data_IF_426082015780
#
_entry.id   IF_426082015780
#
_cell.length_a   1.000
_cell.length_b   1.000
_cell.length_c   1.000
_cell.angle_alpha   90.00
_cell.angle_beta   90.00
_cell.angle_gamma   90.00
#
_symmetry.space_group_name_H-M   'P 1'
#
loop_
_entity.id
_entity.type
_entity.pdbx_description
1 polymer ?
#
# COMPACT_ATOMS: atom_id res chain seq x y z
N UNK A 1 62.06 10.69 4.90
CA UNK A 1 62.37 9.41 4.13
C UNK A 1 61.53 8.29 4.04
N UNK A 2 61.01 8.08 3.22
CA UNK A 2 59.96 6.83 3.21
C UNK A 2 58.73 6.59 3.89
N UNK A 3 57.69 7.25 3.62
CA UNK A 3 56.51 7.37 3.30
C UNK A 3 55.49 5.97 3.13
N UNK A 4 54.27 6.08 2.97
CA UNK A 4 53.18 5.38 2.82
C UNK A 4 52.46 4.19 4.19
N UNK A 5 51.47 4.95 4.37
CA UNK A 5 50.28 4.29 4.34
C UNK A 5 49.12 4.97 5.47
N UNK A 6 48.95 6.17 4.86
CA UNK A 6 47.50 6.89 5.27
C UNK A 6 46.08 5.85 4.30
N UNK A 7 45.56 4.63 5.06
CA UNK A 7 44.29 4.41 4.89
C UNK A 7 43.12 5.21 4.39
N UNK A 8 43.29 6.03 3.43
CA UNK A 8 41.88 6.78 3.22
C UNK A 8 40.96 5.66 2.69
N UNK A 9 40.16 5.25 3.36
CA UNK A 9 38.95 4.23 3.12
C UNK A 9 38.01 5.51 2.42
N UNK A 10 38.36 5.42 0.92
CA UNK A 10 37.60 5.77 -0.04
C UNK A 10 35.78 5.21 -0.09
N UNK A 11 35.58 6.18 0.68
CA UNK A 11 33.78 5.73 1.22
C UNK A 11 33.45 5.62 -0.57
N UNK A 12 33.23 4.97 -1.13
CA UNK A 12 32.57 5.33 -2.34
C UNK A 12 31.32 5.16 -2.39
N UNK A 13 30.82 6.33 -1.70
CA UNK A 13 29.06 6.71 -1.54
C UNK A 13 28.54 6.60 -3.33
N UNK A 14 28.42 5.21 -3.74
CA UNK A 14 27.67 5.07 -5.04
C UNK A 14 26.75 5.93 -4.98
N UNK A 15 26.51 7.37 -4.72
CA UNK A 15 24.80 8.21 -5.14
C UNK A 15 24.70 7.79 -6.99
N UNK A 16 24.01 6.95 -6.53
CA UNK A 16 22.95 6.04 -7.77
C UNK A 16 21.89 7.47 -7.74
N UNK A 17 22.20 8.85 -8.44
CA UNK A 17 21.18 9.51 -8.95
C UNK A 17 20.72 9.04 -10.18
N UNK A 18 20.14 8.06 -10.12
CA UNK A 18 19.21 8.17 -11.32
C UNK A 18 18.30 9.28 -12.29
N UNK A 19 18.94 10.09 -12.92
CA UNK A 19 18.72 10.89 -13.79
C UNK A 19 17.65 10.42 -14.78
N UNK A 20 16.23 9.91 -14.24
CA UNK A 20 15.54 9.78 -15.46
C UNK A 20 15.56 10.40 -16.60
N UNK A 21 16.00 10.28 -17.42
CA UNK A 21 16.19 10.41 -18.96
C UNK A 21 14.31 10.42 -18.71
N UNK A 22 13.65 11.08 -19.35
CA UNK A 22 12.01 11.45 -19.78
C UNK A 22 12.09 11.84 -20.76
N UNK A 23 11.79 11.04 -22.17
CA UNK A 23 11.28 11.52 -23.22
C UNK A 23 9.75 10.95 -23.77
N UNK A 24 8.91 11.88 -23.95
CA UNK A 24 7.43 11.83 -24.48
C UNK A 24 8.27 11.94 -26.19
N UNK A 25 7.31 10.67 -26.45
CA UNK A 25 7.57 10.61 -27.95
C UNK A 25 6.10 10.53 -28.84
N UNK A 26 6.38 10.99 -30.08
CA UNK A 26 5.40 11.09 -31.36
C UNK A 26 5.31 9.39 -31.92
N UNK A 27 4.39 8.43 -31.85
CA UNK A 27 4.08 7.05 -32.30
C UNK A 27 3.62 7.53 -33.86
N UNK A 28 2.70 8.57 -33.95
CA UNK A 28 2.39 8.53 -35.05
C UNK A 28 1.12 9.93 -35.51
N UNK A 29 0.84 10.36 -36.59
CA UNK A 29 0.59 11.65 -36.58
C UNK A 29 -0.48 11.05 -38.01
N UNK A 30 -1.22 11.79 -38.46
CA UNK A 30 -1.65 11.70 -39.71
C UNK A 30 -3.13 12.91 -39.79
N UNK A 31 -3.79 13.32 -41.10
CA UNK A 31 -4.89 14.06 -41.22
C UNK A 31 -6.02 12.96 -42.08
N UNK A 32 -6.97 12.70 -41.00
CA UNK A 32 -8.47 12.12 -41.16
C UNK A 32 -9.62 13.10 -41.09
N UNK A 33 -10.20 12.98 -42.50
CA UNK A 33 -11.77 13.37 -42.41
C UNK A 33 -12.21 12.64 -41.87
N UNK A 34 -13.06 12.90 -40.61
CA UNK A 34 -14.31 12.74 -39.61
C UNK A 34 -15.48 13.03 -39.57
N UNK A 35 -16.54 12.41 -40.42
CA UNK A 35 -17.66 12.09 -40.48
C UNK A 35 -18.81 11.83 -39.25
N UNK A 36 -19.56 12.39 -38.93
CA UNK A 36 -20.34 12.55 -37.89
C UNK A 36 -21.99 12.44 -38.48
N UNK A 37 -22.21 11.31 -38.18
CA UNK A 37 -23.94 10.88 -38.84
C UNK A 37 -24.62 11.67 -37.64
N UNK A 38 -25.34 12.41 -37.35
CA UNK A 38 -26.44 13.30 -36.73
C UNK A 38 -27.85 11.76 -36.44
N UNK A 39 -28.00 11.01 -36.18
CA UNK A 39 -29.14 10.24 -35.86
C UNK A 39 -30.53 11.17 -35.31
N UNK A 40 -30.67 11.90 -34.99
CA UNK A 40 -31.46 12.86 -33.95
C UNK A 40 -32.54 13.20 -34.87
N UNK A 41 -32.33 13.29 -35.91
CA UNK A 41 -33.71 13.46 -37.38
C UNK A 41 -33.91 12.34 -38.12
N UNK A 42 -34.91 12.62 -38.89
CA UNK A 42 -35.87 11.24 -39.37
C UNK A 42 -34.94 11.31 -41.25
N UNK A 43 -34.44 12.29 -41.28
CA UNK A 43 -33.44 12.93 -42.63
C UNK A 43 -31.86 12.62 -41.30
N UNK A 44 -30.50 11.58 -41.65
CA UNK A 44 -29.40 12.22 -40.81
C UNK A 44 -28.63 12.91 -41.73
N UNK A 45 -28.64 13.87 -41.20
CA UNK A 45 -27.67 14.73 -41.53
C UNK A 45 -25.89 14.65 -41.09
N UNK A 46 -25.04 14.82 -42.31
CA UNK A 46 -24.03 14.59 -41.74
C UNK A 46 -23.06 15.33 -41.73
N UNK A 47 -21.80 15.95 -41.42
CA UNK A 47 -21.06 16.79 -41.14
C UNK A 47 -19.60 16.03 -41.47
N UNK A 48 -18.62 16.26 -41.98
CA UNK A 48 -17.51 15.54 -42.19
C UNK A 48 -16.36 17.42 -41.61
N UNK A 49 -15.27 17.16 -41.03
CA UNK A 49 -14.39 17.86 -40.58
C UNK A 49 -12.92 17.27 -40.51
N UNK A 50 -12.17 17.70 -41.79
CA UNK A 50 -10.19 17.43 -41.78
C UNK A 50 -10.15 17.44 -40.51
N UNK A 51 -9.43 16.80 -39.44
CA UNK A 51 -8.82 16.21 -37.98
C UNK A 51 -7.68 16.04 -38.09
N UNK A 52 -6.92 16.67 -37.49
CA UNK A 52 -5.07 15.59 -37.16
C UNK A 52 -5.28 14.99 -36.10
N UNK A 53 -5.13 13.98 -36.33
CA UNK A 53 -4.93 12.73 -35.06
C UNK A 53 -3.65 12.17 -34.65
N UNK A 54 -3.08 13.23 -33.88
CA UNK A 54 -1.98 12.45 -33.17
C UNK A 54 -1.69 11.17 -32.01
N UNK A 55 -0.85 9.94 -32.35
CA UNK A 55 -0.77 9.10 -31.35
C UNK A 55 0.55 9.59 -30.67
N UNK A 56 0.53 9.36 -29.03
CA UNK A 56 1.63 9.67 -28.38
C UNK A 56 1.84 9.26 -27.12
N UNK A 57 3.39 8.72 -27.23
CA UNK A 57 3.49 8.50 -25.76
C UNK A 57 3.86 9.53 -24.67
N UNK A 58 3.62 9.79 -22.97
CA UNK A 58 3.46 10.43 -22.25
C UNK A 58 4.36 9.94 -21.64
N UNK A 59 5.67 10.36 -20.97
CA UNK A 59 5.97 9.99 -19.32
C UNK A 59 6.20 11.77 -19.06
N UNK A 60 6.72 12.01 -17.74
CA UNK A 60 6.65 12.79 -16.80
C UNK A 60 7.23 14.22 -17.44
N UNK A 61 7.09 14.66 -18.41
CA UNK A 61 7.62 15.49 -19.07
C UNK A 61 6.71 16.42 -20.24
N UNK A 62 6.89 18.27 -20.28
CA UNK A 62 6.46 18.63 -21.19
C UNK A 62 6.55 18.45 -22.47
N UNK A 63 5.46 18.02 -23.01
CA UNK A 63 5.24 18.07 -24.82
C UNK A 63 4.51 18.93 -25.36
N UNK A 64 5.02 20.06 -26.40
CA UNK A 64 4.06 20.96 -26.70
C UNK A 64 3.66 20.45 -28.09
N UNK A 65 2.74 20.99 -28.59
CA UNK A 65 2.10 20.76 -30.25
C UNK A 65 1.54 21.96 -30.75
N UNK A 66 2.04 22.84 -31.53
CA UNK A 66 1.13 23.39 -32.06
C UNK A 66 0.89 23.19 -33.61
N UNK A 67 -0.82 24.12 -33.63
CA UNK A 67 -1.48 23.39 -34.58
C UNK A 67 -2.05 24.78 -35.72
N UNK A 68 -1.29 24.99 -36.50
CA UNK A 68 -1.57 26.55 -37.72
C UNK A 68 -3.16 25.97 -38.42
N UNK A 69 -4.09 26.61 -38.44
CA UNK A 69 -5.48 26.87 -38.57
C UNK A 69 -5.51 27.95 -39.71
N UNK A 70 -5.72 27.54 -41.51
CA UNK A 70 -5.47 28.22 -42.17
C UNK A 70 -7.72 28.51 -42.69
N UNK A 71 -7.81 29.71 -42.43
CA UNK A 71 -9.19 29.75 -42.07
C UNK A 71 -9.75 30.38 -43.71
N UNK A 72 -10.31 30.18 -44.95
CA UNK A 72 -10.47 30.84 -45.83
C UNK A 72 -11.98 31.24 -46.11
N UNK A 73 -11.58 32.40 -46.35
CA UNK A 73 -13.00 33.81 -46.50
C UNK A 73 -13.70 33.22 -47.40
N UNK A 74 -14.74 33.77 -47.49
CA UNK A 74 -15.60 33.83 -49.22
C UNK A 74 -14.91 34.51 -50.44
N UNK A 75 -14.19 35.53 -49.77
CA UNK A 75 -12.90 36.64 -50.90
C UNK A 75 -11.66 35.90 -51.13
N UNK A 76 -11.28 34.30 -50.92
CA UNK A 76 -10.21 33.99 -51.12
C UNK A 76 -8.82 34.38 -50.30
N UNK A 77 -9.29 35.39 -49.18
CA UNK A 77 -7.96 35.76 -48.38
C UNK A 77 -7.80 34.44 -47.41
N UNK A 78 -6.77 34.20 -47.19
CA UNK A 78 -6.15 33.55 -46.10
C UNK A 78 -6.19 33.83 -44.80
N UNK A 79 -7.12 33.79 -43.93
CA UNK A 79 -6.21 34.71 -42.57
C UNK A 79 -5.82 33.44 -41.61
N UNK A 80 -4.44 33.47 -41.28
CA UNK A 80 -3.91 33.07 -40.70
C UNK A 80 -4.71 33.22 -38.90
N UNK A 81 -5.18 31.83 -38.43
CA UNK A 81 -5.82 31.95 -37.24
C UNK A 81 -4.34 31.69 -36.60
N UNK A 82 -4.12 32.41 -35.19
CA UNK A 82 -3.27 31.93 -34.82
C UNK A 82 -3.03 30.28 -34.09
N UNK A 83 -1.68 29.93 -33.59
CA UNK A 83 -1.78 28.66 -33.23
C UNK A 83 -2.17 27.88 -32.23
N UNK A 84 -3.07 26.98 -32.09
CA UNK A 84 -3.50 26.17 -30.78
C UNK A 84 -2.06 25.51 -29.79
N UNK A 85 -1.26 25.84 -28.97
CA UNK A 85 -0.94 25.45 -28.14
C UNK A 85 -1.01 24.40 -27.50
N UNK A 86 -0.69 23.28 -26.96
CA UNK A 86 -1.17 22.17 -26.28
C UNK A 86 0.03 21.16 -25.82
N UNK A 87 0.22 21.63 -24.65
CA UNK A 87 1.29 21.34 -23.59
C UNK A 87 0.71 19.91 -22.40
N UNK A 88 1.50 18.99 -23.23
CA UNK A 88 0.90 18.08 -21.54
C UNK A 88 1.96 17.60 -20.28
N UNK A 89 1.60 17.44 -18.90
CA UNK A 89 2.00 17.01 -17.99
C UNK A 89 1.45 15.79 -17.26
N UNK A 90 2.27 14.41 -16.99
CA UNK A 90 1.69 13.76 -16.18
C UNK A 90 2.36 13.32 -15.07
N UNK A 91 1.43 13.46 -14.05
CA UNK A 91 1.51 12.82 -12.44
C UNK A 91 2.45 12.10 -12.39
N UNK A 92 2.74 11.93 -11.10
CA UNK A 92 3.70 10.41 -10.40
C UNK A 92 2.81 8.91 -10.96
N UNK A 93 3.16 8.12 -11.60
CA UNK A 93 2.04 6.86 -11.63
C UNK A 93 1.91 6.46 -9.94
N UNK A 94 1.00 6.23 -9.55
CA UNK A 94 0.33 5.67 -7.93
C UNK A 94 -0.23 4.12 -8.12
N UNK A 95 -0.15 3.06 -7.30
CA UNK A 95 -1.02 2.40 -7.04
C UNK A 95 -1.88 2.26 -6.24
N UNK A 96 -2.73 2.65 -6.04
CA UNK A 96 -3.90 2.60 -5.06
C UNK A 96 -4.57 1.48 -4.80
N UNK A 97 -4.64 0.90 -3.70
CA UNK A 97 -4.98 -0.24 -3.01
C UNK A 97 -6.14 -0.14 -2.46
N UNK A 98 -7.23 -0.58 -2.26
CA UNK A 98 -8.10 -0.75 -1.48
C UNK A 98 -8.26 -1.94 -0.31
N UNK A 99 -8.88 -1.33 0.88
CA UNK A 99 -8.81 -2.72 2.26
C UNK A 99 -10.12 -2.99 2.81
N UNK A 100 -10.68 -4.37 2.97
CA UNK A 100 -11.41 -4.65 3.73
C UNK A 100 -11.25 -5.21 5.35
N UNK A 101 -11.87 -4.60 5.84
CA UNK A 101 -11.44 -4.93 7.54
C UNK A 101 -11.80 -6.20 7.37
N UNK A 102 -11.63 -7.37 8.25
CA UNK A 102 -10.95 -8.85 8.43
C UNK A 102 -11.31 -9.07 9.81
N UNK A 103 -10.44 -8.76 10.94
CA UNK A 103 -10.54 -9.14 12.42
C UNK A 103 -9.53 -7.50 13.22
N UNK A 104 -9.83 -7.97 14.41
CA UNK A 104 -8.93 -7.32 15.22
C UNK A 104 -7.80 -8.50 16.18
N UNK A 105 -6.11 -8.20 16.11
CA UNK A 105 -5.79 -9.00 16.98
C UNK A 105 -4.88 -8.35 17.86
N UNK A 106 -4.72 -9.12 19.02
CA UNK A 106 -3.93 -8.22 20.34
C UNK A 106 -2.33 -8.23 20.02
N UNK A 107 -1.38 -6.47 20.24
CA UNK A 107 -0.31 -6.64 19.80
C UNK A 107 0.43 -7.66 19.96
N UNK A 108 -0.05 -7.90 21.29
CA UNK A 108 0.90 -9.35 22.16
C UNK A 108 0.05 -10.03 23.27
N UNK A 109 0.28 -11.43 22.98
CA UNK A 109 -0.32 -12.75 24.00
C UNK A 109 0.69 -12.97 24.89
N UNK A 110 0.13 -12.67 25.90
CA UNK A 110 1.12 -12.56 27.13
C UNK A 110 0.85 -14.39 28.25
N UNK A 111 1.56 -14.77 28.68
CA UNK A 111 1.85 -15.62 29.30
C UNK A 111 1.74 -15.25 30.81
N UNK A 112 1.10 -15.51 31.59
CA UNK A 112 1.23 -14.99 33.01
C UNK A 112 1.57 -17.17 34.06
N UNK A 113 2.55 -16.48 34.86
CA UNK A 113 2.47 -18.10 35.82
C UNK A 113 1.77 -17.99 37.11
N UNK A 114 1.26 -18.74 37.97
CA UNK A 114 0.66 -18.66 39.06
C UNK A 114 0.80 -19.53 39.87
N UNK A 115 2.12 -19.44 40.54
CA UNK A 115 2.36 -21.19 41.34
C UNK A 115 1.71 -21.50 42.74
N UNK A 116 1.16 -22.62 42.74
CA UNK A 116 0.36 -23.13 43.69
C UNK A 116 0.78 -24.62 44.65
N UNK A 117 0.66 -24.65 45.59
CA UNK A 117 1.07 -25.84 46.08
C UNK A 117 0.59 -27.09 46.25
N UNK A 118 0.87 -27.82 45.26
CA UNK A 118 0.11 -29.51 45.40
C UNK A 118 1.08 -31.03 45.82
N UNK A 119 0.80 -30.97 47.13
CA UNK A 119 0.76 -31.68 48.44
C UNK A 119 0.23 -32.74 47.67
N UNK A 120 1.03 -34.63 47.63
CA UNK A 120 0.58 -35.54 47.56
C UNK A 120 -1.09 -36.18 47.24
N UNK A 121 -1.43 -35.19 48.68
CA UNK A 121 -2.46 -35.49 49.09
C UNK A 121 -4.05 -34.27 49.18
N UNK A 122 -3.72 -33.83 48.78
CA UNK A 122 -4.28 -32.11 48.25
C UNK A 122 -4.57 -31.78 47.09
N UNK A 123 -5.14 -32.75 45.81
CA UNK A 123 -5.31 -32.25 44.57
C UNK A 123 -6.20 -30.68 44.55
N UNK A 124 -5.83 -29.86 44.27
CA UNK A 124 -5.86 -28.51 43.98
C UNK A 124 -6.58 -28.65 42.82
N UNK A 125 -8.03 -28.55 42.55
CA UNK A 125 -8.98 -27.69 41.33
C UNK A 125 -8.01 -27.11 40.51
N UNK A 126 -7.15 -27.20 39.47
CA UNK A 126 -6.41 -26.01 39.32
C UNK A 126 -7.15 -25.55 37.89
N UNK A 127 -7.67 -26.51 37.29
CA UNK A 127 -8.21 -26.78 35.34
C UNK A 127 -10.15 -26.72 35.45
N UNK A 128 -10.40 -26.71 36.98
CA UNK A 128 -11.84 -26.79 36.53
C UNK A 128 -12.35 -25.27 36.40
N UNK A 129 -14.01 -24.98 35.65
CA UNK A 129 -14.28 -24.13 34.83
C UNK A 129 -14.78 -23.66 36.01
N UNK A 130 -15.14 -23.81 36.51
CA UNK A 130 -15.71 -23.20 38.19
C UNK A 130 -14.97 -22.81 38.91
N UNK A 131 -14.24 -22.90 39.17
CA UNK A 131 -12.57 -22.78 40.34
C UNK A 131 -11.10 -22.47 39.62
N UNK A 132 -11.49 -22.22 38.48
CA UNK A 132 -9.65 -22.18 37.88
C UNK A 132 -9.21 -21.27 38.47
N UNK A 133 -7.94 -21.31 38.22
CA UNK A 133 -6.40 -20.65 38.98
C UNK A 133 -6.16 -19.15 38.12
N UNK A 134 -6.45 -19.43 36.90
CA UNK A 134 -6.68 -17.98 35.97
C UNK A 134 -8.00 -17.28 35.93
N UNK A 135 -9.12 -17.68 36.37
CA UNK A 135 -10.43 -17.62 36.21
C UNK A 135 -10.98 -17.87 34.35
N UNK A 136 -12.08 -18.26 34.26
CA UNK A 136 -12.99 -18.01 33.48
C UNK A 136 -13.58 -17.31 32.95
N UNK A 137 -13.59 -16.72 31.61
CA UNK A 137 -14.36 -15.49 30.67
C UNK A 137 -15.43 -16.36 30.23
N UNK A 138 -16.69 -16.29 30.22
CA UNK A 138 -17.87 -16.29 29.90
C UNK A 138 -18.00 -16.23 28.64
N UNK A 139 -18.73 -17.51 28.45
CA UNK A 139 -19.15 -17.53 26.60
C UNK A 139 -17.45 -18.02 25.70
N UNK A 140 -16.41 -17.86 26.86
CA UNK A 140 -15.28 -17.99 25.59
C UNK A 140 -14.46 -19.62 26.34
N UNK A 141 -14.23 -20.36 25.14
CA UNK A 141 -13.52 -21.61 25.59
C UNK A 141 -12.28 -21.61 25.90
N UNK A 142 -12.04 -22.70 26.41
CA UNK A 142 -10.08 -22.97 26.69
C UNK A 142 -9.70 -21.45 27.89
N UNK A 143 -10.63 -20.59 27.78
CA UNK A 143 -10.18 -19.27 28.59
C UNK A 143 -9.30 -19.73 30.41
N UNK A 144 -9.76 -20.54 30.87
CA UNK A 144 -9.27 -21.07 32.18
C UNK A 144 -7.81 -21.30 32.24
N UNK A 145 -7.31 -21.39 30.95
CA UNK A 145 -5.71 -21.88 31.01
C UNK A 145 -5.59 -23.29 31.10
N UNK A 146 -4.22 -23.63 31.54
CA UNK A 146 -3.48 -25.12 32.05
C UNK A 146 -3.20 -25.35 33.42
N UNK A 147 -3.05 -26.46 33.61
CA UNK A 147 -1.94 -26.40 35.02
C UNK A 147 -0.69 -27.41 34.69
N UNK A 148 0.17 -27.29 34.94
CA UNK A 148 1.66 -28.34 35.33
C UNK A 148 1.66 -28.56 36.73
N UNK A 149 1.83 -29.73 36.82
CA UNK A 149 2.65 -30.44 38.08
C UNK A 149 3.86 -31.66 38.16
N UNK A 150 4.80 -31.39 39.05
CA UNK A 150 5.38 -32.77 39.19
C UNK A 150 4.85 -33.90 39.43
N UNK A 151 5.33 -34.86 38.03
CA UNK A 151 4.91 -36.16 38.53
C UNK A 151 5.80 -36.38 39.10
N UNK A 152 5.08 -38.22 39.44
CA UNK A 152 5.52 -39.12 40.66
C UNK A 152 7.26 -39.31 40.65
N UNK A 153 7.69 -39.10 39.30
CA UNK A 153 8.80 -39.62 38.77
C UNK A 153 9.59 -38.60 39.73
N UNK A 154 9.29 -36.99 39.46
CA UNK A 154 9.93 -35.90 39.27
C UNK A 154 10.34 -35.54 40.67
N UNK A 155 9.70 -36.06 41.97
CA UNK A 155 9.96 -36.38 42.99
C UNK A 155 11.15 -36.93 43.84
N UNK A 156 11.04 -38.00 42.53
CA UNK A 156 11.90 -39.54 42.88
C UNK A 156 13.39 -39.22 41.81
N UNK A 157 13.42 -38.59 41.21
CA UNK A 157 14.22 -38.47 40.37
C UNK A 157 15.28 -36.81 39.65
N UNK A 158 15.96 -36.82 38.81
CA UNK A 158 16.06 -35.08 38.23
C UNK A 158 15.27 -34.64 37.82
N UNK A 159 14.96 -33.56 38.20
CA UNK A 159 14.13 -32.45 38.15
C UNK A 159 13.85 -32.46 36.33
N UNK A 160 12.44 -33.12 36.08
CA UNK A 160 12.48 -32.64 34.27
C UNK A 160 11.79 -31.16 34.31
N UNK A 161 13.17 -30.20 33.28
CA UNK A 161 12.05 -29.05 32.87
C UNK A 161 10.83 -29.20 32.82
N UNK A 162 10.47 -28.71 33.96
CA UNK A 162 8.98 -28.58 33.72
C UNK A 162 8.20 -26.70 33.02
N UNK A 163 7.65 -26.55 32.83
CA UNK A 163 7.50 -25.02 31.77
C UNK A 163 7.27 -23.85 32.71
N UNK A 164 6.81 -23.78 33.93
CA UNK A 164 6.73 -23.34 34.96
C UNK A 164 7.92 -22.92 35.63
N UNK A 165 9.34 -24.29 35.36
CA UNK A 165 10.32 -24.14 36.39
C UNK A 165 10.36 -24.35 38.22
N UNK A 166 8.98 -25.39 37.54
CA UNK A 166 8.77 -25.94 39.10
C UNK A 166 10.09 -26.74 40.60
N UNK A 167 9.64 -26.59 41.59
CA UNK A 167 10.55 -27.36 42.35
C UNK A 167 9.49 -28.85 42.86
N UNK A 168 10.42 -29.45 42.45
CA UNK A 168 9.76 -30.74 43.07
C UNK A 168 9.95 -31.24 44.20
N UNK A 169 10.40 -30.64 44.96
CA UNK A 169 10.73 -31.36 46.99
C UNK A 169 9.42 -31.71 47.37
N UNK A 170 9.53 -32.47 48.38
CA UNK A 170 8.39 -33.09 49.05
C UNK A 170 7.83 -31.83 49.87
N UNK A 171 8.27 -30.96 49.84
CA UNK A 171 7.63 -29.39 50.73
C UNK A 171 7.56 -27.91 49.97
N UNK A 172 7.73 -27.95 48.37
CA UNK A 172 7.69 -26.97 47.57
C UNK A 172 6.82 -26.15 47.94
N UNK A 173 6.37 -24.91 47.64
CA UNK A 173 5.92 -23.74 47.51
C UNK A 173 5.51 -23.66 45.97
N UNK A 174 6.40 -24.37 45.07
CA UNK A 174 6.08 -24.50 43.36
C UNK A 174 6.26 -25.77 42.72
N UNK A 175 5.13 -26.39 43.68
CA UNK A 175 5.14 -28.39 43.06
C UNK A 175 4.38 -28.21 42.07
N UNK A 176 3.12 -27.36 41.86
CA UNK A 176 2.62 -26.74 40.50
C UNK A 176 2.23 -25.77 40.46
N UNK A 177 2.09 -25.01 39.09
CA UNK A 177 1.69 -23.92 38.63
C UNK A 177 -0.06 -24.34 37.24
N UNK A 178 -0.14 -22.65 37.38
CA UNK A 178 -1.18 -22.59 36.56
C UNK A 178 -0.70 -21.09 35.44
N UNK A 179 -1.08 -22.03 33.47
CA UNK A 179 -0.59 -20.99 32.92
C UNK A 179 -1.86 -20.06 32.18
N UNK A 180 -1.59 -18.97 32.67
CA UNK A 180 -2.76 -17.86 32.02
C UNK A 180 -2.36 -17.30 31.15
N UNK A 181 -3.38 -17.33 29.93
CA UNK A 181 -3.33 -16.44 28.53
C UNK A 181 -3.73 -15.07 28.97
N UNK A 182 -3.43 -13.89 28.60
CA UNK A 182 -3.64 -12.72 28.49
C UNK A 182 -3.05 -12.23 27.35
N UNK A 183 -3.91 -10.79 27.36
CA UNK A 183 -3.34 -9.99 25.99
C UNK A 183 -3.44 -8.41 26.21
N UNK A 184 -2.60 -8.27 25.26
CA UNK A 184 -1.89 -6.72 25.85
C UNK A 184 -3.51 -5.68 25.40
N UNK A 185 -3.28 -4.39 26.05
CA UNK A 185 -4.20 -3.52 25.89
C UNK A 185 -4.01 -2.76 24.51
N UNK A 186 -2.76 -2.60 23.74
CA UNK A 186 -3.37 -2.65 22.14
C UNK A 186 -3.48 -3.38 20.93
N UNK A 187 -4.96 -3.42 20.41
CA UNK A 187 -5.01 -3.97 19.31
C UNK A 187 -4.58 -3.42 18.01
N UNK A 188 -4.89 -4.11 17.30
CA UNK A 188 -4.75 -4.20 15.44
C UNK A 188 -5.94 -4.13 14.90
N UNK A 189 -6.36 -3.39 14.17
CA UNK A 189 -7.25 -3.97 12.64
C UNK A 189 -6.21 -4.48 11.87
N UNK A 190 -6.91 -5.75 11.36
CA UNK A 190 -6.47 -6.54 10.23
C UNK A 190 -7.18 -6.31 9.00
N UNK A 191 -6.57 -5.33 7.89
CA UNK A 191 -7.15 -5.56 6.31
C UNK A 191 -6.60 -6.27 5.77
N UNK A 192 -7.76 -6.98 5.14
CA UNK A 192 -7.59 -7.28 3.76
C UNK A 192 -7.09 -6.81 2.27
N UNK A 193 -5.82 -6.71 1.87
CA UNK A 193 -5.76 -5.88 1.06
C UNK A 193 -6.61 -6.49 -0.67
N UNK A 194 -7.50 -5.64 -1.49
CA UNK A 194 -7.88 -5.70 -2.53
C UNK A 194 -7.52 -5.58 -3.72
N UNK A 195 -8.14 -5.52 -4.68
CA UNK A 195 -7.96 -5.01 -5.90
C UNK A 195 -7.25 -3.21 -6.19
N UNK A 196 -5.90 -3.41 -6.36
CA UNK A 196 -5.25 -2.24 -6.28
C UNK A 196 -5.27 -1.95 -8.20
N UNK A 197 -5.39 -0.52 -8.27
CA UNK A 197 -6.00 0.01 -9.25
C UNK A 197 -4.45 1.56 -9.72
N UNK A 198 -4.45 1.50 -10.68
CA UNK A 198 -3.32 2.59 -10.94
C UNK A 198 -3.60 3.87 -11.40
N UNK A 199 -3.30 4.72 -11.10
CA UNK A 199 -3.88 5.96 -11.13
C UNK A 199 -2.68 6.88 -11.58
N UNK A 200 -3.27 7.72 -12.61
CA UNK A 200 -2.22 8.95 -12.68
C UNK A 200 -2.97 10.19 -13.61
N UNK A 201 -2.95 11.13 -13.40
CA UNK A 201 -3.48 11.88 -14.39
C UNK A 201 -2.89 12.60 -15.04
N UNK A 202 -3.13 12.80 -16.45
CA UNK A 202 -2.67 13.61 -17.84
C UNK A 202 -3.14 14.50 -17.72
N UNK A 203 -2.37 15.86 -18.04
CA UNK A 203 -3.23 17.32 -17.45
C UNK A 203 -2.69 17.92 -19.19
N UNK A 204 -3.63 18.32 -20.28
CA UNK A 204 -3.52 19.21 -21.24
C UNK A 204 -3.55 20.22 -20.74
N UNK A 205 -2.62 21.72 -20.71
CA UNK A 205 -2.79 22.95 -21.11
C UNK A 205 -2.76 23.07 -22.44
N UNK A 206 -4.07 23.70 -22.69
CA UNK A 206 -4.14 24.39 -23.93
C UNK A 206 -4.04 25.91 -23.95
N UNK A 207 -3.43 26.16 -24.79
CA UNK A 207 -3.06 27.95 -25.26
C UNK A 207 -3.53 28.30 -26.51
N UNK A 208 -4.59 29.35 -26.66
CA UNK A 208 -5.51 29.57 -27.75
C UNK A 208 -5.15 30.69 -27.78
N UNK A 209 -5.71 31.65 -28.92
CA UNK A 209 -6.48 33.05 -28.61
C UNK A 209 -7.68 32.75 -28.99
N UNK A 210 -8.31 34.00 -28.31
CA UNK A 210 -9.88 34.13 -28.49
C UNK A 210 -10.27 35.23 -29.64
N UNK A 211 -11.14 34.98 -30.41
CA UNK A 211 -11.09 35.16 -31.87
C UNK A 211 -11.87 36.92 -31.60
N UNK A 212 -12.63 36.97 -30.21
CA UNK A 212 -13.02 38.15 -29.91
C UNK A 212 -12.22 38.64 -29.38
N UNK A 213 -11.89 38.86 -28.56
CA UNK A 213 -10.36 39.42 -27.56
C UNK A 213 -9.26 39.76 -27.92
N UNK A 214 -8.80 38.54 -28.98
CA UNK A 214 -7.67 38.89 -29.26
C UNK A 214 -6.60 38.68 -28.23
N UNK A 215 -6.82 38.15 -26.89
CA UNK A 215 -5.87 37.73 -26.11
C UNK A 215 -5.84 36.39 -26.07
N UNK A 216 -4.63 35.76 -25.56
CA UNK A 216 -4.31 34.09 -25.23
C UNK A 216 -5.20 33.87 -23.91
N UNK A 217 -6.17 33.40 -23.93
CA UNK A 217 -6.71 32.51 -23.18
C UNK A 217 -5.77 30.84 -22.63
N UNK A 218 -6.09 30.49 -21.50
CA UNK A 218 -5.56 29.19 -21.67
C UNK A 218 -6.64 28.49 -20.44
N UNK A 219 -6.67 26.93 -20.85
CA UNK A 219 -7.64 26.05 -20.28
C UNK A 219 -7.33 24.89 -20.33
N UNK A 220 -7.43 23.89 -19.35
CA UNK A 220 -6.82 22.98 -18.90
C UNK A 220 -8.15 21.35 -19.20
N UNK A 221 -7.36 20.50 -19.64
CA UNK A 221 -7.96 19.26 -19.84
C UNK A 221 -7.39 18.55 -18.76
N UNK A 222 -8.21 17.11 -18.58
CA UNK A 222 -7.42 16.26 -17.29
C UNK A 222 -8.41 14.83 -17.68
N UNK A 223 -7.39 14.14 -17.82
CA UNK A 223 -7.95 12.72 -18.39
C UNK A 223 -7.23 11.82 -17.10
N UNK A 224 -7.38 10.88 -16.92
CA UNK A 224 -7.55 9.25 -16.05
C UNK A 224 -7.80 8.55 -16.77
N UNK A 225 -7.74 7.26 -15.90
CA UNK A 225 -8.07 5.62 -15.84
C UNK A 225 -9.40 5.55 -15.46
N UNK A 226 -9.90 6.55 -14.93
CA UNK A 226 -11.56 6.93 -14.80
C UNK A 226 -12.19 8.02 -15.02
N UNK A 227 -11.42 8.63 -15.89
CA UNK A 227 -12.40 9.41 -17.23
C UNK A 227 -11.03 10.18 -18.21
N UNK A 228 -11.22 8.84 -18.95
CA UNK A 228 -10.52 8.97 -19.95
C UNK A 228 -10.57 9.51 -21.27
N UNK A 229 -11.03 9.82 -21.11
CA UNK A 229 -11.47 11.44 -22.52
C UNK A 229 -12.27 12.83 -22.45
N UNK A 230 -11.39 14.03 -22.55
CA UNK A 230 -12.16 15.50 -22.39
C UNK A 230 -11.84 15.89 -23.49
N UNK A 231 -12.55 16.90 -23.86
CA UNK A 231 -12.63 17.80 -24.62
C UNK A 231 -12.94 19.08 -24.61
N UNK A 232 -12.65 20.30 -25.11
CA UNK A 232 -12.30 21.66 -25.06
C UNK A 232 -11.54 22.13 -26.52
N UNK A 233 -12.39 23.38 -26.97
CA UNK A 233 -11.72 24.20 -27.64
C UNK A 233 -11.61 23.61 -29.40
N UNK A 234 -12.47 22.42 -29.31
CA UNK A 234 -11.88 21.90 -30.50
C UNK A 234 -10.93 20.28 -30.53
N UNK A 235 -10.25 20.41 -29.63
CA UNK A 235 -9.40 19.47 -28.85
C UNK A 235 -10.06 18.48 -28.28
N UNK A 236 -9.92 17.43 -28.48
CA UNK A 236 -10.64 16.00 -27.96
C UNK A 236 -9.12 15.05 -27.29
N UNK A 237 -9.07 14.69 -26.01
CA UNK A 237 -7.79 14.02 -25.35
C UNK A 237 -8.87 12.85 -25.45
N UNK A 238 -7.87 11.83 -25.34
CA UNK A 238 -8.57 10.50 -24.86
C UNK A 238 -7.01 9.40 -24.93
N UNK A 239 -6.92 8.42 -23.29
CA UNK A 239 -6.14 8.15 -23.02
C UNK A 239 -6.38 6.23 -23.13
N UNK A 240 -5.78 5.99 -23.74
CA UNK A 240 -6.15 4.19 -24.99
C UNK A 240 -5.41 3.63 -24.18
N UNK A 241 -4.82 4.24 -22.98
CA UNK A 241 -3.88 2.93 -22.15
C UNK A 241 -2.17 3.35 -21.31
N UNK A 242 -1.86 2.10 -20.40
CA UNK A 242 -0.94 2.42 -20.39
C UNK A 242 0.09 1.16 -20.84
N UNK A 243 1.41 1.48 -21.27
CA UNK A 243 2.35 0.43 -21.71
C UNK A 243 2.53 -0.04 -20.67
N UNK A 244 3.10 -1.79 -20.70
CA UNK A 244 3.36 -2.44 -19.65
C UNK A 244 4.73 -2.24 -19.36
N UNK A 245 5.04 -1.47 -17.64
CA UNK A 245 6.50 -1.44 -17.47
C UNK A 245 7.09 -2.66 -17.28
N UNK A 246 8.34 -2.06 -17.28
CA UNK A 246 9.26 -3.30 -17.38
C UNK A 246 9.79 -3.86 -16.06
N UNK A 247 9.36 -3.33 -14.99
CA UNK A 247 9.31 -3.79 -13.52
C UNK A 247 7.63 -4.14 -13.52
N UNK A 248 7.54 -5.03 -13.03
CA UNK A 248 6.05 -5.08 -12.42
C UNK A 248 5.32 -4.98 -11.34
N UNK A 249 4.43 -4.53 -10.97
CA UNK A 249 3.97 -3.46 -9.78
C UNK A 249 3.45 -5.23 -9.09
N UNK A 250 4.01 -4.71 -7.86
CA UNK A 250 3.88 -5.67 -6.89
C UNK A 250 2.66 -6.02 -6.58
N UNK A 251 2.36 -7.20 -6.57
CA UNK A 251 0.61 -7.58 -5.63
C UNK A 251 0.68 -8.04 -4.07
N UNK A 252 -0.07 -7.35 -3.95
CA UNK A 252 -0.44 -7.39 -2.35
C UNK A 252 -1.74 -8.24 -2.62
N UNK A 253 -2.31 -9.10 -2.62
CA UNK A 253 -3.28 -9.67 -2.29
C UNK A 253 -2.92 -10.90 -1.58
N UNK A 254 -1.73 -11.10 -1.68
CA UNK A 254 -1.33 -12.68 -0.44
C UNK A 254 -1.15 -11.74 1.24
N UNK A 255 -1.15 -10.35 1.19
CA UNK A 255 -1.01 -9.35 2.22
C UNK A 255 -1.88 -9.18 3.56
N UNK A 256 -1.60 -9.30 4.62
CA UNK A 256 -2.72 -8.15 5.58
C UNK A 256 -1.59 -6.82 5.56
N UNK A 257 -2.67 -5.76 5.91
CA UNK A 257 -2.43 -4.55 6.66
C UNK A 257 -3.03 -4.68 8.09
N UNK A 258 -2.07 -4.39 9.02
CA UNK A 258 -2.52 -4.55 10.22
C UNK A 258 -2.20 -2.76 10.53
N UNK A 259 -2.80 -2.33 11.07
CA UNK A 259 -3.22 -0.48 11.77
C UNK A 259 -3.84 -0.65 13.16
N UNK A 260 -2.87 -0.32 14.40
CA UNK A 260 -2.84 0.02 15.26
C UNK A 260 -4.34 0.72 15.81
N UNK A 261 -5.16 0.62 16.58
CA UNK A 261 -6.64 0.63 17.43
C UNK A 261 -6.08 2.15 17.81
N UNK A 262 -6.82 3.30 17.75
CA UNK A 262 -6.63 4.43 18.26
C UNK A 262 -6.62 4.58 19.83
N UNK A 263 -6.21 4.42 20.68
CA UNK A 263 -6.01 4.62 22.19
C UNK A 263 -4.98 5.45 22.72
N UNK A 264 -4.78 5.27 24.32
CA UNK A 264 -3.87 6.17 24.96
C UNK A 264 -2.50 5.49 24.79
N UNK A 265 -2.21 4.21 24.22
CA UNK A 265 -0.70 3.54 23.56
C UNK A 265 0.35 4.53 23.17
N UNK A 266 1.32 4.48 23.49
CA UNK A 266 2.60 4.88 22.82
C UNK A 266 3.18 4.78 20.93
N UNK A 267 2.59 3.47 21.02
CA UNK A 267 2.14 3.03 19.61
C UNK A 267 1.15 3.56 18.24
N UNK A 268 0.20 4.64 19.13
CA UNK A 268 -0.87 4.76 18.70
C UNK A 268 -0.61 6.75 18.08
N UNK A 269 0.63 7.07 19.41
CA UNK A 269 1.06 7.88 18.71
C UNK A 269 2.12 8.46 17.78
N UNK A 270 2.80 7.42 17.43
CA UNK A 270 3.43 7.36 16.06
C UNK A 270 2.98 7.44 15.08
N UNK A 271 4.08 7.91 13.64
CA UNK A 271 3.72 8.79 12.78
C UNK A 271 3.20 6.77 12.13
N UNK A 272 2.08 6.85 11.34
CA UNK A 272 1.14 5.97 10.25
C UNK A 272 1.97 4.75 9.72
N UNK A 273 3.12 5.60 9.02
CA UNK A 273 3.91 4.54 8.20
C UNK A 273 4.54 3.78 8.85
N UNK A 274 4.75 4.48 10.37
CA UNK A 274 5.80 3.83 11.32
C UNK A 274 5.03 2.92 12.30
N UNK A 275 4.00 3.08 12.53
CA UNK A 275 2.58 2.30 13.22
C UNK A 275 2.07 1.12 12.28
N UNK A 276 2.29 1.50 11.26
CA UNK A 276 0.99 0.41 10.27
C UNK A 276 2.41 -0.57 9.53
N UNK A 277 1.95 -1.92 9.78
CA UNK A 277 2.73 -3.09 9.21
C UNK A 277 2.16 -3.99 7.89
N UNK A 278 2.89 -3.85 7.22
CA UNK A 278 1.92 -5.44 6.04
C UNK A 278 2.49 -6.37 6.04
N UNK A 279 2.30 -7.36 6.01
CA UNK A 279 2.35 -8.56 6.53
C UNK A 279 1.78 -9.58 5.79
N UNK A 280 2.42 -10.92 5.53
CA UNK A 280 2.05 -12.16 4.85
C UNK A 280 0.80 -12.56 5.20
N UNK A 281 -0.23 -12.78 4.77
CA UNK A 281 -1.28 -13.72 5.37
C UNK A 281 -1.36 -14.99 5.94
N UNK A 282 0.12 -15.63 5.95
CA UNK A 282 -0.15 -17.05 6.37
C UNK A 282 0.46 -16.89 7.40
N UNK A 283 1.10 -15.49 8.05
CA UNK A 283 1.75 -15.22 9.27
C UNK A 283 0.25 -14.95 10.53
N UNK A 284 -0.79 -15.37 10.01
CA UNK A 284 -2.45 -14.89 10.69
C UNK A 284 -2.76 -16.18 10.70
N UNK A 285 -3.51 -16.24 12.18
CA UNK A 285 -4.92 -17.15 11.82
C UNK A 285 -5.88 -16.66 12.58
N UNK A 286 -7.58 -16.64 12.04
CA UNK A 286 -8.17 -15.91 12.07
C UNK A 286 -8.90 -16.99 12.93
N UNK A 287 -8.69 -17.70 13.38
CA UNK A 287 -9.68 -19.22 14.37
C UNK A 287 -8.81 -19.23 15.30
N UNK A 288 -7.81 -18.60 15.54
CA UNK A 288 -7.30 -18.87 17.14
C UNK A 288 -6.31 -20.20 17.66
N UNK A 289 -6.72 -20.97 16.61
CA UNK A 289 -6.46 -22.55 16.95
C UNK A 289 -4.98 -23.08 16.43
N UNK A 290 -4.18 -22.02 16.01
CA UNK A 290 -3.03 -22.14 15.42
C UNK A 290 -1.83 -21.76 16.30
N UNK A 291 -0.93 -22.10 17.37
CA UNK A 291 0.43 -21.87 17.97
C UNK A 291 1.39 -21.33 16.96
N UNK A 292 2.07 -19.92 17.48
CA UNK A 292 3.06 -18.69 16.91
C UNK A 292 2.50 -18.29 16.19
N UNK A 293 0.74 -17.97 15.61
CA UNK A 293 0.76 -17.55 14.40
C UNK A 293 -0.25 -16.00 15.18
N UNK A 294 -0.12 -14.89 14.33
CA UNK A 294 -0.75 -13.26 14.68
C UNK A 294 -2.01 -14.15 15.15
N UNK A 295 -2.86 -13.68 16.32
CA UNK A 295 -4.34 -14.28 16.04
C UNK A 295 -4.02 -15.68 17.15
N UNK A 296 -3.33 -16.17 17.95
CA UNK A 296 -3.37 -16.99 18.22
C UNK A 296 -4.62 -16.96 19.76
N UNK A 297 -5.21 -18.17 20.04
CA UNK A 297 -6.12 -17.80 21.36
C UNK A 297 -6.28 -18.74 22.15
N UNK A 298 -7.05 -18.76 22.71
CA UNK A 298 -7.17 -19.78 24.25
C UNK A 298 -6.87 -21.44 23.98
N UNK A 299 -7.45 -21.33 22.96
CA UNK A 299 -7.89 -22.97 22.77
C UNK A 299 -6.52 -23.44 21.82
N UNK A 300 -5.46 -22.63 21.48
CA UNK A 300 -4.74 -23.50 20.60
C UNK A 300 -3.02 -23.35 21.87
N UNK A 301 -3.44 -22.06 22.99
CA UNK A 301 -2.95 -22.35 23.88
C UNK A 301 -2.77 -23.53 24.72
N UNK A 302 -3.81 -23.35 25.18
CA UNK A 302 -4.32 -24.40 25.89
C UNK A 302 -4.09 -26.22 25.14
N UNK A 303 -4.20 -26.12 24.44
CA UNK A 303 -4.40 -28.00 23.52
C UNK A 303 -3.08 -27.75 23.28
N UNK A 304 -2.06 -27.21 23.53
CA UNK A 304 -1.05 -27.14 22.57
C UNK A 304 0.19 -29.01 23.36
N UNK A 305 0.52 -29.62 22.26
CA UNK A 305 1.12 -30.80 22.31
C UNK A 305 2.22 -30.80 24.09
N UNK A 306 2.38 -31.02 24.40
CA UNK A 306 3.65 -31.49 25.58
C UNK A 306 3.42 -29.93 26.57
N UNK A 307 2.37 -29.21 26.72
CA UNK A 307 2.07 -27.95 27.41
C UNK A 307 3.09 -27.78 28.70
N UNK A 308 3.48 -28.86 29.46
CA UNK A 308 3.40 -28.52 30.60
C UNK A 308 5.83 -28.89 30.44
N UNK A 309 5.62 -29.35 29.43
CA UNK A 309 7.38 -30.01 29.32
C UNK A 309 7.66 -28.88 28.35
N UNK A 310 7.10 -27.76 27.61
CA UNK A 310 7.48 -26.73 26.81
C UNK A 310 7.90 -25.84 27.46
N UNK A 311 8.78 -24.80 26.87
CA UNK A 311 9.41 -23.85 27.26
C UNK A 311 8.60 -22.60 27.48
N UNK A 312 8.39 -21.80 28.11
CA UNK A 312 7.66 -20.82 28.47
C UNK A 312 7.53 -19.92 27.48
N UNK A 313 6.20 -19.55 26.91
CA UNK A 313 5.64 -18.69 25.94
C UNK A 313 5.77 -19.08 24.71
N UNK A 314 6.05 -21.08 24.87
CA UNK A 314 5.27 -21.43 23.50
C UNK A 314 4.25 -21.27 23.45
N UNK A 315 3.37 -21.60 21.93
CA UNK A 315 2.46 -21.15 21.24
C UNK A 315 2.08 -19.59 21.18
N UNK A 316 3.34 -18.82 22.08
CA UNK A 316 2.96 -17.46 21.99
C UNK A 316 3.67 -16.67 20.79
N UNK A 317 4.46 -17.19 19.88
CA UNK A 317 5.58 -16.52 19.15
C UNK A 317 5.35 -16.09 18.42
N UNK A 318 6.30 -15.29 17.35
CA UNK A 318 5.38 -14.51 16.18
C UNK A 318 4.66 -13.59 16.04
N UNK A 319 3.88 -12.99 17.35
CA UNK A 319 3.42 -11.86 17.38
C UNK A 319 3.48 -10.75 16.78
N UNK A 320 2.66 -9.44 16.82
CA UNK A 320 2.44 -8.65 16.38
C UNK A 320 3.75 -7.62 16.15
N UNK A 321 4.12 -7.82 17.98
CA UNK A 321 4.94 -7.01 18.69
C UNK A 321 6.63 -7.55 18.52
N UNK A 322 6.50 -8.64 17.88
CA UNK A 322 7.88 -9.52 17.52
C UNK A 322 7.99 -9.11 16.70
N UNK A 323 7.76 -8.70 15.34
CA UNK A 323 7.98 -7.94 14.15
C UNK A 323 7.98 -6.39 14.31
N UNK A 324 6.86 -5.69 14.83
CA UNK A 324 7.08 -4.23 15.62
C UNK A 324 8.74 -3.98 16.12
N UNK A 325 9.26 -4.98 17.06
CA UNK A 325 10.71 -4.76 18.21
C UNK A 325 11.56 -4.71 16.74
N UNK A 326 11.48 -5.67 15.99
CA UNK A 326 12.55 -5.98 14.96
C UNK A 326 12.40 -4.52 13.97
N UNK A 327 11.65 -4.20 13.93
CA UNK A 327 11.45 -2.74 13.11
C UNK A 327 11.27 -3.76 11.77
N UNK A 328 10.67 -4.43 11.68
CA UNK A 328 10.29 -4.99 9.78
C UNK A 328 9.03 -4.95 9.51
N UNK A 329 8.66 -4.93 8.40
CA UNK A 329 7.39 -4.83 7.80
C UNK A 329 6.63 -3.76 8.02
N UNK A 330 7.00 -2.43 8.26
CA UNK A 330 6.49 -1.15 8.44
C UNK A 330 5.83 -1.16 6.57
N UNK A 331 5.13 -0.34 6.39
CA UNK A 331 4.59 0.07 5.14
C UNK A 331 5.93 1.20 4.62
N UNK A 332 6.15 2.09 5.44
CA UNK A 332 7.50 2.81 5.00
C UNK A 332 8.74 2.02 3.94
N UNK A 333 8.37 0.87 4.17
CA UNK A 333 9.55 0.24 3.43
C UNK A 333 9.00 -0.28 2.35
N UNK A 334 8.14 0.08 1.55
CA UNK A 334 7.04 0.26 0.66
C UNK A 334 7.59 1.10 -0.42
N UNK A 335 8.14 2.36 -0.01
CA UNK A 335 8.66 2.98 -1.19
C UNK A 335 8.04 4.52 -0.83
N UNK A 336 7.58 5.92 -1.17
CA UNK A 336 6.42 6.96 -1.09
C UNK A 336 4.97 6.52 -1.24
N UNK A 337 4.37 6.95 -0.25
CA UNK A 337 3.06 6.96 0.16
C UNK A 337 2.76 8.30 0.13
N UNK A 338 1.83 8.41 -1.40
CA UNK A 338 0.98 9.90 -0.88
C UNK A 338 0.14 10.12 0.07
N UNK A 339 -1.13 9.10 -0.18
CA UNK A 339 -2.07 8.93 1.02
C UNK A 339 -2.55 8.06 1.48
N UNK A 340 -2.73 8.20 2.28
CA UNK A 340 -3.51 7.06 3.91
C UNK A 340 -4.39 7.63 4.24
N UNK A 341 -5.73 6.74 3.60
CA UNK A 341 -6.85 7.68 4.66
C UNK A 341 -7.78 7.15 5.52
N UNK A 342 -7.58 7.68 7.10
CA UNK A 342 -8.14 7.74 8.03
C UNK A 342 -9.19 8.86 8.24
N UNK A 343 -10.44 8.65 7.83
CA UNK A 343 -11.40 10.31 8.06
C UNK A 343 -11.84 9.86 9.40
N UNK A 344 -11.98 11.29 10.49
CA UNK A 344 -12.81 11.37 11.14
C UNK A 344 -14.49 11.85 11.08
N UNK A 345 -15.13 11.95 9.96
CA UNK A 345 -16.13 12.10 9.32
C UNK A 345 -17.35 11.35 8.90
N UNK A 346 -18.55 11.20 9.69
CA UNK A 346 -19.11 10.21 10.27
C UNK A 346 -19.74 9.04 8.91
N UNK A 347 -19.79 9.08 7.80
CA UNK A 347 -20.07 8.00 6.88
C UNK A 347 -19.67 7.12 5.57
N UNK A 348 -18.13 7.64 5.51
CA UNK A 348 -17.44 6.50 4.84
C UNK A 348 -16.35 6.63 5.29
N UNK A 349 -15.84 5.29 5.62
CA UNK A 349 -14.11 5.69 6.06
C UNK A 349 -13.37 4.28 5.05
N UNK A 350 -13.40 5.12 3.95
CA UNK A 350 -12.20 4.28 2.96
C UNK A 350 -10.87 4.45 3.17
N UNK A 351 -10.62 3.80 3.83
CA UNK A 351 -8.46 3.47 3.73
C UNK A 351 -8.44 3.00 2.61
N UNK A 352 -7.39 3.43 2.23
CA UNK A 352 -7.09 3.25 0.71
C UNK A 352 -4.92 3.72 0.69
N UNK A 353 -4.13 2.69 0.53
CA UNK A 353 -2.83 2.95 0.46
C UNK A 353 -1.95 3.17 -0.77
N UNK A 354 -1.78 5.03 -1.51
CA UNK A 354 -1.29 5.14 -2.29
C UNK A 354 0.31 4.92 -2.70
N UNK A 355 0.74 3.71 -3.28
CA UNK A 355 2.20 3.94 -3.63
C UNK A 355 2.68 4.44 -4.57
N UNK A 356 3.23 5.39 -4.59
CA UNK A 356 4.40 5.91 -5.63
C UNK A 356 4.87 4.67 -6.63
N UNK A 357 4.67 4.64 -7.71
CA UNK A 357 5.36 3.94 -8.61
C UNK A 357 7.00 4.46 -9.00
N UNK A 358 8.25 3.64 -8.52
CA UNK A 358 9.07 4.60 -8.76
C UNK A 358 9.98 4.17 -10.16
N UNK A 359 9.51 3.10 -11.10
CA UNK A 359 10.19 3.57 -12.18
C UNK A 359 9.00 4.22 -13.52
N UNK A 360 9.80 4.33 -14.48
CA UNK A 360 8.64 4.94 -15.67
C UNK A 360 7.70 4.09 -16.24
N UNK A 361 6.84 4.44 -16.21
CA UNK A 361 5.41 4.09 -16.78
C UNK A 361 5.10 5.27 -18.09
N UNK A 362 4.82 4.35 -19.11
CA UNK A 362 4.23 5.25 -20.53
C UNK A 362 2.76 5.27 -20.48
N UNK A 363 2.41 6.17 -21.15
CA UNK A 363 0.66 6.04 -21.28
C UNK A 363 0.68 6.63 -23.07
N UNK A 364 -0.09 5.92 -23.92
CA UNK A 364 -0.67 6.13 -24.96
C UNK A 364 -1.80 7.05 -24.76
N UNK A 365 -1.36 8.83 -25.57
CA UNK A 365 -2.49 9.04 -25.72
C UNK A 365 -3.10 9.70 -27.07
N UNK A 366 -4.17 9.67 -27.36
CA UNK A 366 -4.38 10.54 -28.83
C UNK A 366 -5.41 11.79 -28.59
N UNK A 367 -4.41 12.40 -29.29
CA UNK A 367 -4.98 14.20 -29.84
C UNK A 367 -5.63 14.25 -30.26
N UNK A 368 -6.77 14.62 -30.50
CA UNK A 368 -7.84 15.28 -32.02
C UNK A 368 -7.72 16.19 -32.47
N UNK A 369 -7.61 17.55 -33.03
CA UNK A 369 -7.78 18.87 -33.35
C UNK A 369 -7.88 19.27 -34.61
N UNK A 370 -9.00 20.01 -34.71
CA UNK A 370 -9.56 20.98 -35.86
C UNK A 370 -8.31 21.78 -36.30
N UNK A 371 -7.57 21.30 -37.22
CA UNK A 371 -6.48 21.92 -37.58
C UNK A 371 -5.82 21.42 -39.45
N UNK A 372 -5.08 22.62 -40.05
CA UNK A 372 -4.91 22.16 -41.36
C UNK A 372 -3.07 21.71 -41.29
N UNK A 373 -2.41 21.98 -40.03
CA UNK A 373 -0.75 21.61 -40.15
C UNK A 373 -0.94 21.73 -38.61
N UNK A 374 -0.03 21.04 -38.49
CA UNK A 374 0.83 20.42 -37.08
C UNK A 374 2.65 20.55 -37.08
N UNK A 375 2.95 21.75 -36.40
CA UNK A 375 4.39 21.42 -35.35
C UNK A 375 4.23 21.15 -34.35
N UNK A 376 5.34 20.38 -33.86
CA UNK A 376 6.10 19.42 -32.78
C UNK A 376 7.22 20.27 -32.13
N UNK A 377 6.97 21.11 -30.98
CA UNK A 377 8.43 21.56 -30.62
C UNK A 377 8.87 21.10 -29.02
N UNK A 378 10.15 20.80 -29.10
CA UNK A 378 10.75 20.11 -28.27
C UNK A 378 11.75 21.15 -27.53
N UNK A 379 12.11 21.49 -26.00
CA UNK A 379 12.94 22.57 -25.97
C UNK A 379 14.03 21.29 -24.75
N UNK A 380 14.52 21.75 -26.35
CA UNK A 380 16.61 20.40 -25.06
C UNK A 380 17.39 21.34 -24.53
N UNK A 381 17.13 21.29 -23.44
CA UNK A 381 18.55 21.97 -22.38
C UNK A 381 19.52 21.31 -22.02
N UNK A 382 20.97 21.61 -22.32
CA UNK A 382 22.35 20.46 -21.99
C UNK A 382 21.82 20.77 -19.88
N UNK A 383 22.16 19.32 -19.43
CA UNK A 383 22.27 19.08 -18.22
C UNK A 383 24.12 18.88 -17.52
N UNK A 384 24.37 19.28 -16.80
CA UNK A 384 25.73 18.93 -16.17
C UNK A 384 25.67 18.74 -15.18
N UNK A 385 25.99 17.39 -14.70
CA UNK A 385 26.63 16.97 -13.24
C UNK A 385 26.87 17.94 -12.32
N UNK A 386 26.98 18.47 -11.45
CA UNK A 386 27.76 19.14 -10.99
C UNK A 386 28.57 17.97 -9.33
N UNK A 387 30.21 17.92 -10.05
CA UNK A 387 30.90 16.89 -9.32
C UNK A 387 31.70 17.62 -8.10
#
# INVERSE_FOLDING_TARGET
MKTFKIFIIFLFITIFLNSNIKSSNIIGSSKIQKCIRNGATQEPSETCDLKIVVAMTLNSNQFTVDTVIDEEDGNKNKTVQTPIIVSFEMSKVSQVCSFKYEFSSAYEAIESIIYKNDYLITSGPCDKSESSTCGSIDGVRDSQGFCCRCSGSDYLGPDQNSRGNLECELFSSKSASAHCLSFSNQYFHIFSVQECKIQSTITANIRYMDPISQVYKKEKLQISPTSPIATAQGVLLELEGNFMPVVQFKNYESDYIAVPEDNNDPISQLPFVNKTMILDRSLFDKTGLTCNKIGVSYSAFQNQPNRCQAEFKSCLRNQLKDYFEKGTHFISSLGEITRLHQSSNQNIKDLYLALVYPHNVKSLVTLNIVADNMVVTENISPGIIPI
#
